data_IF_650691209502
#
_entry.id   IF_650691209502
#
_cell.length_a   1.000
_cell.length_b   1.000
_cell.length_c   1.000
_cell.angle_alpha   90.00
_cell.angle_beta   90.00
_cell.angle_gamma   90.00
#
_symmetry.space_group_name_H-M   'P 1'
#
loop_
_entity.id
_entity.type
_entity.pdbx_description
1 polymer ?
#
# COMPACT_ATOMS: atom_id res chain seq x y z
N UNK A 1 -38.49 9.32 -10.71
CA UNK A 1 -37.62 10.31 -10.76
C UNK A 1 -36.29 9.96 -10.40
N UNK A 2 -35.23 10.32 -11.23
CA UNK A 2 -33.99 9.90 -10.67
C UNK A 2 -33.43 10.72 -10.33
N UNK A 3 -32.99 10.50 -9.17
CA UNK A 3 -31.88 11.85 -7.73
C UNK A 3 -30.42 11.98 -9.33
N UNK A 4 -30.15 13.01 -9.59
CA UNK A 4 -28.68 13.20 -10.41
C UNK A 4 -27.81 13.17 -9.15
N UNK A 5 -27.10 12.01 -9.05
CA UNK A 5 -25.79 11.70 -8.94
C UNK A 5 -24.82 12.07 -9.74
N UNK A 6 -23.83 12.83 -9.73
CA UNK A 6 -22.34 13.04 -10.58
C UNK A 6 -21.76 11.64 -9.78
N UNK A 7 -21.98 10.73 -10.72
CA UNK A 7 -21.61 9.74 -10.55
C UNK A 7 -20.03 9.66 -11.60
N UNK A 8 -18.82 9.30 -10.98
CA UNK A 8 -17.51 9.39 -11.86
C UNK A 8 -17.74 8.50 -12.75
N UNK A 9 -16.95 8.29 -13.89
CA UNK A 9 -17.15 7.12 -14.93
C UNK A 9 -17.19 5.16 -14.54
N UNK A 10 -16.47 5.56 -13.67
CA UNK A 10 -15.90 4.17 -13.00
C UNK A 10 -16.74 3.72 -11.79
N UNK A 11 -17.84 4.07 -11.22
CA UNK A 11 -18.72 3.37 -10.24
C UNK A 11 -19.50 2.44 -11.16
N UNK A 12 -19.34 1.29 -10.86
CA UNK A 12 -19.81 -0.02 -11.37
C UNK A 12 -20.93 -0.41 -10.16
N UNK A 13 -22.08 -0.38 -10.10
CA UNK A 13 -23.12 -0.50 -9.24
C UNK A 13 -24.00 -1.84 -9.96
N UNK A 14 -23.48 -3.26 -9.58
CA UNK A 14 -24.22 -3.90 -10.54
C UNK A 14 -25.05 -4.53 -9.16
N UNK A 15 -26.54 -5.59 -9.85
CA UNK A 15 -27.06 -6.65 -8.81
C UNK A 15 -26.49 -8.06 -8.92
N UNK A 16 -25.57 -8.07 -9.42
CA UNK A 16 -24.95 -9.18 -10.10
C UNK A 16 -23.13 -9.35 -8.96
N UNK A 17 -22.46 -9.96 -8.64
CA UNK A 17 -21.44 -10.48 -8.31
C UNK A 17 -20.84 -10.24 -10.07
N UNK A 18 -20.03 -8.77 -10.03
CA UNK A 18 -19.09 -8.65 -11.40
C UNK A 18 -17.74 -8.53 -11.08
N UNK A 19 -16.65 -8.86 -11.33
CA UNK A 19 -15.70 -7.98 -11.56
C UNK A 19 -15.56 -6.54 -12.09
N UNK A 20 -15.61 -5.45 -11.26
CA UNK A 20 -15.00 -4.01 -11.08
C UNK A 20 -13.60 -3.70 -10.96
N UNK A 21 -12.59 -3.21 -11.79
CA UNK A 21 -11.43 -2.46 -11.39
C UNK A 21 -11.58 -1.58 -10.53
N UNK A 22 -10.31 -0.76 -10.00
CA UNK A 22 -10.82 0.09 -8.72
C UNK A 22 -10.16 0.90 -9.63
N UNK A 23 -10.51 2.25 -8.87
CA UNK A 23 -9.80 3.48 -9.88
C UNK A 23 -7.99 3.45 -10.09
N UNK A 24 -7.18 3.23 -9.10
CA UNK A 24 -5.97 3.05 -9.12
C UNK A 24 -5.80 1.75 -8.66
N UNK A 25 -6.28 0.69 -9.38
CA UNK A 25 -5.67 -0.57 -9.24
C UNK A 25 -4.77 -1.68 -10.38
N UNK A 26 -4.87 -2.45 -10.20
CA UNK A 26 -4.17 -3.39 -11.20
C UNK A 26 -4.11 -3.02 -12.35
N UNK A 27 -5.15 -2.81 -13.77
CA UNK A 27 -5.27 -2.18 -14.61
C UNK A 27 -5.17 -0.65 -14.84
N UNK A 28 -4.74 -0.15 -13.98
CA UNK A 28 -4.97 1.30 -13.52
C UNK A 28 -3.33 1.91 -14.66
N UNK A 29 -3.55 2.73 -15.68
CA UNK A 29 -2.35 3.13 -16.72
C UNK A 29 -1.13 4.13 -15.57
N UNK A 30 -1.53 4.47 -14.32
CA UNK A 30 -0.36 5.12 -13.53
C UNK A 30 0.42 3.96 -13.41
N UNK A 31 0.36 2.56 -13.27
CA UNK A 31 0.88 1.61 -12.62
C UNK A 31 2.46 1.93 -13.98
N UNK A 32 2.07 2.25 -15.26
CA UNK A 32 3.38 2.43 -16.02
C UNK A 32 4.48 3.35 -15.10
N UNK A 33 3.73 4.60 -13.82
CA UNK A 33 5.16 5.38 -13.36
C UNK A 33 4.86 4.60 -12.02
N UNK A 34 3.76 4.40 -11.06
CA UNK A 34 4.19 4.02 -9.86
C UNK A 34 3.39 2.33 -9.88
N UNK A 35 4.62 1.34 -10.53
CA UNK A 35 4.69 -0.12 -10.47
C UNK A 35 4.43 -1.02 -9.01
N UNK A 36 4.10 -0.48 -8.10
CA UNK A 36 4.19 -1.20 -7.13
C UNK A 36 2.73 -0.93 -6.45
N UNK A 37 1.92 -1.57 -5.88
CA UNK A 37 0.73 -1.49 -5.07
C UNK A 37 1.32 -1.49 -3.65
N UNK A 38 0.25 -0.34 -2.77
CA UNK A 38 0.51 -0.21 -1.13
C UNK A 38 -0.65 -0.91 -0.58
N UNK A 39 -0.01 -1.54 0.52
CA UNK A 39 -1.56 -2.12 1.05
C UNK A 39 -0.99 -1.56 2.88
N UNK A 40 -2.31 -0.97 3.34
CA UNK A 40 -2.25 -1.13 4.55
C UNK A 40 -3.01 -2.25 5.24
N UNK A 41 -1.99 -2.82 6.49
CA UNK A 41 -2.31 -3.66 7.25
C UNK A 41 -2.21 -3.25 8.77
N UNK A 42 -3.21 -3.90 9.50
CA UNK A 42 -3.21 -3.69 10.94
C UNK A 42 -1.69 -4.26 11.38
N UNK A 43 -1.22 -3.00 12.14
CA UNK A 43 0.04 -3.79 12.58
C UNK A 43 0.12 -4.46 13.75
N UNK A 44 1.03 -5.19 14.15
CA UNK A 44 1.20 -6.14 15.37
C UNK A 44 1.23 -4.95 16.61
N UNK A 45 2.03 -4.40 16.31
CA UNK A 45 1.98 -3.21 17.42
C UNK A 45 1.21 -2.12 18.62
N UNK A 46 -0.04 -2.34 17.55
CA UNK A 46 -0.96 -1.24 17.79
C UNK A 46 -2.54 -1.83 17.39
N UNK A 47 -3.31 -1.15 17.66
CA UNK A 47 -4.95 -0.82 17.18
C UNK A 47 -4.87 0.50 16.50
N UNK A 48 -5.07 0.14 15.32
CA UNK A 48 -4.70 1.55 14.52
C UNK A 48 -3.65 2.41 15.36
N UNK A 49 -4.26 3.89 15.97
CA UNK A 49 -3.24 4.56 16.17
C UNK A 49 -2.68 4.63 17.95
N UNK A 50 -3.75 3.46 18.41
CA UNK A 50 -3.86 3.59 19.84
C UNK A 50 -2.41 2.85 19.88
N UNK A 51 -1.63 2.93 21.65
CA UNK A 51 -0.08 1.88 21.61
C UNK A 51 0.59 2.23 20.99
N UNK A 52 0.76 3.60 19.51
CA UNK A 52 1.64 4.02 19.06
C UNK A 52 2.85 4.71 19.81
N UNK A 53 2.54 5.01 20.91
CA UNK A 53 3.54 5.89 21.47
C UNK A 53 4.27 5.05 22.75
N UNK A 54 3.87 3.57 22.89
CA UNK A 54 4.50 2.71 24.09
C UNK A 54 5.80 2.10 23.19
N UNK A 55 6.91 2.89 23.83
CA UNK A 55 8.84 2.67 23.74
C UNK A 55 8.87 1.45 23.13
N UNK A 56 8.52 0.56 24.10
CA UNK A 56 8.61 -1.16 24.23
C UNK A 56 7.77 -1.47 23.12
N UNK A 57 6.58 -1.31 22.46
CA UNK A 57 6.02 -2.05 21.53
C UNK A 57 6.78 -1.41 20.32
N UNK A 58 7.06 -0.22 20.34
CA UNK A 58 7.84 0.63 18.75
C UNK A 58 9.08 -0.54 18.63
N UNK A 59 9.84 -0.87 19.76
CA UNK A 59 11.01 -1.18 19.72
C UNK A 59 10.90 -3.08 19.39
N UNK A 60 9.90 -3.63 20.05
CA UNK A 60 9.72 -5.04 19.63
C UNK A 60 9.19 -4.91 18.37
N UNK A 61 8.31 -4.22 17.64
CA UNK A 61 8.10 -4.16 16.58
C UNK A 61 8.07 -2.93 15.63
N UNK A 62 9.23 -2.94 14.90
CA UNK A 62 9.64 -1.38 14.04
C UNK A 62 8.57 -1.34 12.88
N UNK A 63 7.84 -0.05 12.93
CA UNK A 63 7.22 0.30 11.59
C UNK A 63 8.16 0.52 10.64
N UNK A 64 8.09 -0.42 9.65
CA UNK A 64 8.69 -0.70 8.69
C UNK A 64 7.76 -0.71 7.27
N UNK A 65 8.23 -0.40 5.69
CA UNK A 65 7.69 -1.14 4.99
C UNK A 65 8.47 -2.11 4.41
N UNK A 66 7.44 -3.11 4.24
CA UNK A 66 7.71 -4.92 3.73
C UNK A 66 7.68 -4.35 1.84
N UNK A 67 8.62 -5.21 1.45
CA UNK A 67 9.01 -5.32 -0.12
C UNK A 67 9.54 -6.73 0.18
N UNK A 68 8.67 -7.43 -1.58
CA UNK A 68 9.59 -8.17 -1.75
C UNK A 68 11.08 -8.29 -2.64
N UNK A 69 11.77 -9.30 -1.79
CA UNK A 69 13.52 -9.17 -2.23
C UNK A 69 13.75 -9.01 -3.29
N UNK A 70 13.09 -9.15 -4.57
CA UNK A 70 13.33 -9.30 -5.74
C UNK A 70 13.12 -7.65 -6.08
N UNK A 71 11.72 -7.03 -5.67
CA UNK A 71 11.68 -5.51 -5.75
C UNK A 71 12.31 -4.55 -5.43
N UNK A 72 12.80 -4.88 -4.20
CA UNK A 72 14.34 -4.65 -3.01
C UNK A 72 15.25 -4.89 -4.14
N UNK A 73 15.77 -5.89 -4.64
CA UNK A 73 16.94 -5.75 -4.96
C UNK A 73 17.38 -5.15 -6.49
N UNK A 74 15.86 -4.69 -7.15
CA UNK A 74 16.15 -4.19 -8.47
C UNK A 74 16.56 -2.85 -8.19
N UNK A 75 15.59 -2.09 -6.87
CA UNK A 75 15.90 -0.53 -6.53
C UNK A 75 17.26 -0.75 -5.63
N UNK A 76 18.20 -2.04 -5.20
CA UNK A 76 18.92 -1.34 -4.41
C UNK A 76 18.80 -0.95 -3.08
N UNK A 77 17.88 -1.68 -2.66
CA UNK A 77 16.77 -1.83 -1.17
C UNK A 77 17.82 -2.88 0.07
N UNK A 78 18.48 -2.43 0.75
CA UNK A 78 18.70 -3.50 1.93
C UNK A 78 17.45 -3.20 2.98
N UNK A 79 17.60 -4.62 3.79
CA UNK A 79 17.02 -4.35 4.88
C UNK A 79 18.01 -3.22 6.13
N UNK A 80 16.92 -2.28 6.78
CA UNK A 80 17.28 -1.17 7.56
C UNK A 80 17.64 -0.22 6.78
N UNK A 81 17.56 0.12 5.43
CA UNK A 81 17.65 1.20 4.72
C UNK A 81 16.28 2.34 4.60
N UNK A 82 16.82 3.17 5.04
CA UNK A 82 15.97 4.27 4.84
C UNK A 82 15.12 4.59 3.85
N UNK A 83 13.88 4.35 3.24
CA UNK A 83 13.47 4.64 2.17
C UNK A 83 12.08 5.08 1.97
N UNK A 84 11.70 5.90 0.91
CA UNK A 84 10.82 6.72 0.74
C UNK A 84 9.79 6.57 -0.15
N UNK A 85 8.79 6.40 0.18
CA UNK A 85 7.40 5.79 -0.48
C UNK A 85 6.52 7.01 -1.47
N UNK A 86 6.42 7.45 -2.33
CA UNK A 86 5.22 8.57 -2.54
C UNK A 86 4.71 7.99 -3.67
N UNK A 87 3.48 8.85 -4.31
CA UNK A 87 2.95 8.89 -5.26
C UNK A 87 2.58 10.43 -5.69
N UNK A 88 1.77 10.84 -6.78
CA UNK A 88 1.41 11.88 -6.82
C UNK A 88 0.45 13.22 -5.89
N UNK A 89 -0.05 12.25 -4.63
CA UNK A 89 -0.37 12.87 -3.68
C UNK A 89 0.35 13.14 -2.52
N UNK A 90 1.03 11.71 -1.99
CA UNK A 90 1.82 12.27 -0.91
C UNK A 90 3.14 11.53 -1.04
N UNK A 91 3.86 11.64 0.37
CA UNK A 91 5.24 11.00 0.73
C UNK A 91 5.13 10.47 1.81
N UNK A 92 6.18 9.46 2.24
CA UNK A 92 6.22 9.28 3.85
C UNK A 92 7.75 8.76 3.46
N UNK A 93 8.21 8.42 4.03
CA UNK A 93 9.78 7.84 4.89
C UNK A 93 9.56 6.80 5.87
N UNK A 94 10.39 5.57 5.78
CA UNK A 94 10.05 4.41 6.37
C UNK A 94 11.32 3.62 6.63
N UNK A 95 11.84 2.90 7.30
CA UNK A 95 12.68 1.83 7.56
C UNK A 95 12.23 0.36 6.50
N UNK A 96 12.98 0.12 5.45
CA UNK A 96 13.24 -1.00 4.98
C UNK A 96 12.99 -2.67 5.19
N UNK A 97 11.94 -3.49 5.22
CA UNK A 97 12.09 -4.69 5.98
C UNK A 97 12.00 -5.51 4.32
N UNK A 98 12.77 -6.48 3.98
CA UNK A 98 12.14 -6.94 2.90
C UNK A 98 11.56 -9.01 3.79
N UNK A 99 10.78 -8.78 2.50
CA UNK A 99 9.49 -10.02 2.88
C UNK A 99 9.27 -10.85 2.09
N UNK A 100 9.18 -11.77 2.10
CA UNK A 100 9.04 -12.84 0.95
C UNK A 100 8.07 -13.58 0.61
N UNK A 101 6.75 -13.04 1.77
CA UNK A 101 5.77 -13.30 1.77
C UNK A 101 4.96 -12.14 0.94
N UNK A 102 5.38 -11.23 0.53
CA UNK A 102 5.12 -9.99 -0.73
C UNK A 102 5.14 -10.82 -1.93
N UNK A 103 3.89 -10.71 -2.53
CA UNK A 103 3.89 -11.18 -3.96
C UNK A 103 4.76 -10.29 -4.86
N UNK A 104 5.55 -11.00 -5.54
CA UNK A 104 6.33 -10.04 -6.57
C UNK A 104 5.96 -9.42 -7.95
N UNK A 105 4.82 -9.96 -7.87
CA UNK A 105 3.22 -9.54 -9.25
C UNK A 105 3.16 -8.19 -8.84
N UNK A 106 3.03 -7.79 -8.08
CA UNK A 106 1.99 -6.06 -7.57
C UNK A 106 1.52 -6.46 -6.65
#
# INVERSE_FOLDING_TARGET
MPVPGNWEKDEVISPLPVYASTFEGWDSPERSTFPLQLFGFHYKSRTHSTYGNIDVLKAACRQEVWINPIDAQKRGIANGDMVRVFNHRWRSSATSQSDTTHSPWG
#
